data_IF_245704659813
#
_entry.id   IF_245704659813
#
_cell.length_a   1.000
_cell.length_b   1.000
_cell.length_c   1.000
_cell.angle_alpha   90.00
_cell.angle_beta   90.00
_cell.angle_gamma   90.00
#
_symmetry.space_group_name_H-M   'P 1'
#
loop_
_entity.id
_entity.type
_entity.pdbx_description
1 polymer ?
#
# COMPACT_ATOMS: atom_id res chain seq x y z
N UNK A 1 6.19 11.64 18.85
CA UNK A 1 7.05 9.80 18.36
C UNK A 1 6.91 10.06 17.16
N UNK A 2 7.76 9.64 16.85
CA UNK A 2 8.24 9.25 15.63
C UNK A 2 7.71 8.25 15.30
N UNK A 3 6.50 8.51 13.64
CA UNK A 3 6.01 7.44 12.69
C UNK A 3 6.89 6.11 12.10
N UNK A 4 7.09 5.01 12.71
CA UNK A 4 7.91 3.92 11.78
C UNK A 4 7.67 4.33 11.04
N UNK A 5 8.46 4.36 9.90
CA UNK A 5 9.24 4.51 8.37
C UNK A 5 8.83 2.89 7.72
N UNK A 6 7.81 2.82 7.07
CA UNK A 6 7.55 1.61 6.56
C UNK A 6 8.09 1.49 4.70
N UNK A 7 9.25 0.83 4.17
CA UNK A 7 9.39 0.86 3.09
C UNK A 7 8.68 -0.08 2.10
N UNK A 8 7.81 -0.01 1.14
CA UNK A 8 7.45 -0.43 0.15
C UNK A 8 7.91 -1.44 -1.10
N UNK A 9 7.99 -2.70 -1.12
CA UNK A 9 8.17 -3.37 -2.36
C UNK A 9 7.12 -3.74 -3.17
N UNK A 10 7.24 -3.22 -4.18
CA UNK A 10 6.38 -4.10 -5.46
C UNK A 10 6.48 -5.35 -5.71
N UNK A 11 5.61 -6.10 -5.44
CA UNK A 11 5.53 -7.46 -6.32
C UNK A 11 5.60 -7.75 -7.46
N UNK A 12 3.92 -7.23 -7.43
CA UNK A 12 3.43 -6.94 -9.06
C UNK A 12 2.44 -6.02 -8.86
N UNK A 13 3.14 -5.09 -10.41
CA UNK A 13 2.88 -3.45 -10.72
C UNK A 13 1.57 -3.14 -10.82
N UNK A 14 0.23 -4.64 -11.16
CA UNK A 14 -0.86 -4.22 -11.56
C UNK A 14 -1.21 -3.29 -12.69
N UNK A 15 -2.53 -2.75 -13.03
CA UNK A 15 -2.91 -2.33 -13.82
C UNK A 15 -2.98 -0.95 -13.18
N UNK A 16 -3.24 0.65 -13.84
CA UNK A 16 -3.68 1.34 -13.58
C UNK A 16 -5.24 1.81 -12.83
N UNK A 17 -5.31 2.17 -11.79
CA UNK A 17 -6.76 2.10 -10.98
C UNK A 17 -7.92 2.86 -12.11
N UNK A 18 -9.06 2.64 -12.09
CA UNK A 18 -10.18 3.71 -12.95
C UNK A 18 -9.81 5.12 -12.99
N UNK A 19 -9.90 5.12 -11.51
CA UNK A 19 -10.59 6.74 -10.84
C UNK A 19 -9.16 7.69 -11.50
N UNK A 20 -8.00 6.95 -11.60
CA UNK A 20 -6.79 7.43 -12.65
C UNK A 20 -7.37 8.11 -14.20
N UNK A 21 -8.36 7.51 -14.94
CA UNK A 21 -9.10 7.74 -16.56
C UNK A 21 -10.21 8.68 -16.09
N UNK A 22 -10.36 9.02 -14.64
CA UNK A 22 -11.66 9.89 -14.40
C UNK A 22 -11.54 10.72 -13.53
N UNK A 23 -11.56 12.05 -14.77
CA UNK A 23 -11.70 13.32 -14.57
C UNK A 23 -11.02 14.04 -13.70
N UNK A 24 -9.53 12.89 -13.72
CA UNK A 24 -7.88 13.53 -13.03
C UNK A 24 -8.28 13.84 -11.40
N UNK A 25 -9.37 13.08 -10.74
CA UNK A 25 -9.74 13.78 -9.34
C UNK A 25 -8.96 11.96 -8.48
N UNK A 26 -7.95 11.43 -9.01
CA UNK A 26 -7.90 10.24 -7.88
C UNK A 26 -6.42 11.04 -6.91
N UNK A 27 -7.25 10.64 -5.93
CA UNK A 27 -6.14 11.88 -4.68
C UNK A 27 -5.85 10.54 -4.15
N UNK A 28 -5.68 8.82 -4.35
CA UNK A 28 -5.02 7.79 -4.13
C UNK A 28 -6.13 6.77 -3.17
N UNK A 29 -5.83 5.39 -3.35
CA UNK A 29 -7.21 5.05 -2.69
C UNK A 29 -6.78 4.93 -1.35
N UNK A 30 -8.02 4.97 -0.73
CA UNK A 30 -8.38 5.39 0.87
C UNK A 30 -8.07 3.99 1.25
N UNK A 31 -8.45 3.05 0.79
CA UNK A 31 -8.31 1.43 1.64
C UNK A 31 -6.51 1.16 1.28
N UNK A 32 -5.65 1.37 0.22
CA UNK A 32 -4.41 1.80 0.55
C UNK A 32 -3.87 2.64 1.57
N UNK A 33 -4.01 3.12 1.44
CA UNK A 33 -3.60 4.51 2.69
C UNK A 33 -3.85 4.07 4.02
N UNK A 34 -5.13 3.52 4.63
CA UNK A 34 -5.43 2.46 5.93
C UNK A 34 -4.77 1.05 6.00
N UNK A 35 -4.31 0.29 4.73
CA UNK A 35 -3.71 -0.84 5.20
C UNK A 35 -2.19 -0.16 5.51
N UNK A 36 -1.30 0.54 4.75
CA UNK A 36 -0.43 1.28 4.92
C UNK A 36 -0.27 1.76 6.15
N UNK A 37 -0.89 2.48 7.22
CA UNK A 37 -1.39 3.12 8.14
C UNK A 37 -1.50 1.89 9.35
N UNK A 38 -2.25 0.56 9.07
CA UNK A 38 -2.29 -0.30 10.00
C UNK A 38 -0.66 -0.99 9.73
N UNK A 39 -0.20 -1.17 8.76
CA UNK A 39 1.10 -1.76 8.56
C UNK A 39 2.46 -0.90 9.48
N UNK A 40 2.13 0.58 9.53
CA UNK A 40 2.59 1.33 10.96
C UNK A 40 2.50 1.03 11.57
N UNK A 41 1.61 0.88 12.26
CA UNK A 41 0.60 0.39 13.49
C UNK A 41 1.04 -0.54 13.91
N UNK A 42 1.27 -1.73 13.17
CA UNK A 42 1.19 -3.52 13.47
C UNK A 42 1.98 -3.92 12.71
N UNK A 43 2.86 -4.60 13.47
CA UNK A 43 4.15 -5.63 12.31
C UNK A 43 3.24 -6.98 11.40
N UNK A 44 2.27 -7.40 12.49
CA UNK A 44 2.00 -8.60 11.95
C UNK A 44 1.31 -8.34 9.69
N UNK A 45 0.96 -7.05 10.01
CA UNK A 45 0.56 -6.52 8.54
C UNK A 45 2.25 -6.76 7.42
N UNK A 46 3.18 -6.67 8.40
CA UNK A 46 4.51 -6.83 7.60
C UNK A 46 5.27 -7.88 6.98
N UNK A 47 4.37 -8.88 7.57
CA UNK A 47 5.18 -10.23 7.27
C UNK A 47 3.90 -10.55 5.77
N UNK A 48 3.12 -9.86 5.47
CA UNK A 48 1.88 -10.15 4.72
C UNK A 48 1.92 -9.94 3.27
N UNK A 49 1.62 -10.05 1.96
CA UNK A 49 1.36 -9.29 0.69
C UNK A 49 0.26 -8.75 0.97
N UNK A 50 0.32 -7.33 0.58
CA UNK A 50 -1.03 -6.57 0.29
C UNK A 50 -1.29 -6.58 -1.34
N UNK A 51 -2.59 -7.14 -1.43
CA UNK A 51 -2.85 -6.93 -2.80
C UNK A 51 -4.29 -6.43 -2.92
N UNK A 52 -4.07 -5.60 -4.07
CA UNK A 52 -5.42 -4.69 -4.72
C UNK A 52 -6.27 -5.48 -5.67
N UNK A 53 -7.53 -6.24 -5.27
CA UNK A 53 -7.96 -6.72 -6.31
C UNK A 53 -8.10 -6.43 -7.42
N UNK A 54 -8.64 -4.61 -7.07
CA UNK A 54 -8.75 -4.28 -8.46
C UNK A 54 -8.06 -3.52 -9.56
N UNK A 55 -6.83 -3.79 -9.22
CA UNK A 55 -5.66 -3.07 -10.01
C UNK A 55 -4.87 -4.78 -10.20
N UNK A 56 -4.74 -5.53 -9.51
CA UNK A 56 -4.16 -6.42 -9.26
C UNK A 56 -2.43 -5.86 -8.79
N UNK A 57 -2.66 -4.80 -8.14
CA UNK A 57 -1.30 -4.45 -7.26
C UNK A 57 -1.31 -5.34 -5.90
N UNK A 58 0.29 -5.71 -6.37
CA UNK A 58 1.02 -6.25 -5.17
C UNK A 58 2.03 -5.72 -3.98
N UNK A 59 1.90 -5.70 -2.91
CA UNK A 59 2.98 -4.83 -2.22
C UNK A 59 3.60 -5.80 -1.08
N UNK A 60 4.96 -5.65 -0.96
CA UNK A 60 5.03 -6.20 0.28
C UNK A 60 5.65 -4.88 1.22
N UNK A 61 5.70 -5.36 2.48
CA UNK A 61 6.24 -4.08 3.60
C UNK A 61 7.38 -4.81 4.17
N UNK A 62 8.44 -3.64 3.73
CA UNK A 62 9.62 -4.03 4.22
C UNK A 62 9.91 -3.29 5.37
N UNK A 63 9.96 -3.36 6.55
CA UNK A 63 10.10 -3.03 7.64
C UNK A 63 12.02 -2.10 7.58
N UNK A 64 12.39 -1.07 7.71
CA UNK A 64 13.49 -0.89 7.97
C UNK A 64 13.12 -1.36 9.44
N UNK A 65 14.16 -2.09 9.68
CA UNK A 65 15.07 -2.16 11.14
C UNK A 65 15.58 -0.76 11.76
N UNK A 66 15.31 0.00 12.71
CA UNK A 66 16.14 0.42 13.45
C UNK A 66 16.43 1.83 12.81
#
# INVERSE_FOLDING_TARGET
>A
MLKPKIRTQVLQKGRPPFCLKSYQQCRGCFGWRNMLKAAQSDTSWQGLPLKCLLTGLTLKIESHLH
#
